data_IF_938227806706
#
_entry.id   IF_938227806706
#
_cell.length_a   1.000
_cell.length_b   1.000
_cell.length_c   1.000
_cell.angle_alpha   90.00
_cell.angle_beta   90.00
_cell.angle_gamma   90.00
#
_symmetry.space_group_name_H-M   'P 1'
#
loop_
_entity.id
_entity.type
_entity.pdbx_description
1 polymer ?
#
# COMPACT_ATOMS: atom_id res chain seq x y z
N UNK A 1 -21.25 11.83 26.57
CA UNK A 1 -20.66 12.28 27.11
C UNK A 1 -20.45 11.68 28.69
N UNK A 2 -18.83 11.90 28.57
CA UNK A 2 -18.13 11.33 30.18
C UNK A 2 -17.80 12.90 30.52
N UNK A 3 -18.54 13.48 31.43
CA UNK A 3 -18.14 14.51 32.22
C UNK A 3 -17.67 14.05 33.47
N UNK A 4 -16.37 13.35 33.56
CA UNK A 4 -15.73 13.13 34.86
C UNK A 4 -14.39 12.73 34.43
N UNK A 5 -13.21 13.24 34.72
CA UNK A 5 -11.59 12.53 34.75
C UNK A 5 -11.62 11.34 36.02
N UNK A 6 -12.94 10.16 36.03
CA UNK A 6 -12.49 8.83 36.51
C UNK A 6 -12.44 8.17 35.51
N UNK A 7 -11.44 8.08 34.91
CA UNK A 7 -10.83 6.73 34.46
C UNK A 7 -11.99 5.98 33.75
N UNK A 8 -12.13 6.44 32.22
CA UNK A 8 -12.71 6.21 30.99
C UNK A 8 -12.01 5.30 30.99
N UNK A 9 -12.13 3.64 31.13
CA UNK A 9 -10.57 2.44 31.26
C UNK A 9 -10.99 2.54 29.36
N UNK A 10 -10.80 3.31 28.28
CA UNK A 10 -10.91 3.09 26.87
C UNK A 10 -10.77 1.45 26.62
N UNK A 11 -9.53 0.62 26.94
CA UNK A 11 -9.05 -1.04 26.79
C UNK A 11 -10.33 -1.69 27.23
N UNK A 12 -10.97 -1.53 28.59
CA UNK A 12 -11.96 -2.32 28.58
C UNK A 12 -13.11 -2.25 27.96
N UNK A 13 -13.18 -1.04 27.54
CA UNK A 13 -14.71 -0.48 26.82
C UNK A 13 -14.24 -1.16 25.29
N UNK A 14 -13.41 -1.26 24.57
CA UNK A 14 -12.95 -1.85 23.63
C UNK A 14 -12.87 -3.02 23.63
N UNK A 15 -13.05 -3.95 24.95
CA UNK A 15 -12.59 -5.50 24.70
C UNK A 15 -13.94 -5.75 25.01
N UNK A 16 -14.65 -5.13 25.75
CA UNK A 16 -16.63 -4.98 25.69
C UNK A 16 -17.60 -5.32 24.09
N UNK A 17 -16.77 -4.44 23.96
CA UNK A 17 -17.53 -3.92 22.21
C UNK A 17 -16.95 -5.45 21.45
N UNK A 18 -15.87 -5.45 21.50
CA UNK A 18 -14.75 -5.94 20.90
C UNK A 18 -15.72 -7.95 21.21
N UNK A 19 -16.19 -8.24 22.42
CA UNK A 19 -16.76 -9.60 22.78
C UNK A 19 -18.27 -9.79 22.08
N UNK A 20 -18.54 -8.75 22.37
CA UNK A 20 -20.22 -8.29 21.61
C UNK A 20 -20.30 -8.57 20.25
N UNK A 21 -19.37 -7.72 19.59
CA UNK A 21 -19.50 -7.68 18.07
C UNK A 21 -19.18 -9.03 17.14
N UNK A 22 -17.61 -10.15 17.92
CA UNK A 22 -17.48 -11.10 17.27
C UNK A 22 -18.39 -12.18 17.75
N UNK A 23 -19.75 -12.16 18.16
CA UNK A 23 -20.60 -12.79 18.75
C UNK A 23 -21.47 -13.18 17.20
N UNK A 24 -21.69 -14.31 17.09
CA UNK A 24 -22.04 -14.34 15.55
C UNK A 24 -24.00 -14.01 15.63
N UNK A 25 -24.41 -13.76 15.02
CA UNK A 25 -25.86 -13.31 14.90
C UNK A 25 -26.50 -14.24 13.74
N UNK A 26 -27.65 -14.62 14.49
CA UNK A 26 -28.21 -15.59 13.26
C UNK A 26 -29.61 -15.02 11.96
N UNK A 27 -29.13 -15.13 10.81
CA UNK A 27 -30.68 -14.41 9.92
C UNK A 27 -30.99 -15.80 9.47
N UNK A 28 -32.25 -16.08 9.33
CA UNK A 28 -32.73 -17.21 9.09
C UNK A 28 -31.85 -18.27 9.78
N UNK A 29 -31.50 -19.07 8.87
CA UNK A 29 -30.71 -21.31 9.30
C UNK A 29 -29.10 -20.78 9.38
N UNK A 30 -28.90 -19.01 9.21
CA UNK A 30 -27.28 -18.88 8.83
C UNK A 30 -26.67 -18.09 9.83
N UNK A 31 -25.68 -18.56 10.44
CA UNK A 31 -24.79 -17.77 11.05
C UNK A 31 -24.27 -16.79 10.42
N UNK A 32 -24.15 -15.31 11.13
CA UNK A 32 -23.52 -14.49 10.54
C UNK A 32 -22.18 -13.65 11.57
N UNK A 33 -20.61 -13.50 11.27
CA UNK A 33 -20.33 -12.59 12.05
C UNK A 33 -19.66 -11.14 10.74
N UNK A 34 -19.83 -9.99 11.73
CA UNK A 34 -19.30 -8.89 10.88
C UNK A 34 -17.92 -8.22 11.41
N UNK A 35 -17.44 -8.12 10.63
CA UNK A 35 -16.23 -7.40 10.83
C UNK A 35 -16.25 -6.17 10.90
N UNK A 36 -15.89 -5.44 12.57
CA UNK A 36 -16.37 -4.10 12.78
C UNK A 36 -14.48 -3.13 12.51
N UNK A 37 -14.19 -1.85 12.20
CA UNK A 37 -13.14 -1.19 12.53
C UNK A 37 -13.44 -0.03 13.37
N UNK A 38 -12.90 0.57 14.22
CA UNK A 38 -13.09 1.42 14.84
C UNK A 38 -12.20 3.00 15.20
N UNK A 39 -12.77 3.73 14.80
CA UNK A 39 -11.82 5.17 15.00
C UNK A 39 -12.05 5.67 16.82
N UNK A 40 -10.94 6.46 17.69
CA UNK A 40 -11.29 6.20 18.80
C UNK A 40 -10.63 8.35 18.49
N UNK A 41 -10.96 9.36 18.74
CA UNK A 41 -10.94 10.26 18.86
C UNK A 41 -11.23 10.62 20.43
N UNK A 42 -10.58 11.74 20.68
CA UNK A 42 -10.80 12.66 21.86
C UNK A 42 -11.18 13.90 21.77
N UNK A 43 -12.05 14.31 22.69
CA UNK A 43 -12.33 15.67 23.08
C UNK A 43 -11.89 16.58 24.42
N UNK A 44 -11.27 17.18 24.60
CA UNK A 44 -10.89 18.60 23.33
C UNK A 44 -9.66 17.99 22.86
N UNK A 45 -8.69 16.80 22.77
CA UNK A 45 -7.49 16.83 23.16
C UNK A 45 -6.90 16.57 21.17
N UNK A 46 -8.12 15.95 20.46
CA UNK A 46 -8.05 15.85 18.89
C UNK A 46 -9.07 16.79 18.40
N UNK A 47 -9.39 17.73 18.64
CA UNK A 47 -9.99 19.05 18.38
C UNK A 47 -10.93 19.26 19.38
N UNK A 48 -11.68 20.54 18.89
CA UNK A 48 -13.07 21.23 19.31
C UNK A 48 -14.08 21.17 18.79
N UNK A 49 -13.98 21.15 17.36
CA UNK A 49 -15.05 21.35 16.44
C UNK A 49 -15.45 19.84 15.99
N UNK A 50 -16.85 19.51 15.81
CA UNK A 50 -17.15 18.70 15.72
C UNK A 50 -16.87 17.61 14.47
N UNK A 51 -16.90 18.70 13.18
CA UNK A 51 -16.79 18.06 11.99
C UNK A 51 -14.88 17.53 11.98
N UNK A 52 -13.96 18.38 12.78
CA UNK A 52 -12.83 17.77 12.55
C UNK A 52 -12.93 16.41 13.58
N UNK A 53 -13.81 16.16 14.17
CA UNK A 53 -13.20 15.16 15.34
C UNK A 53 -14.02 13.61 14.45
N UNK A 54 -15.39 14.27 13.59
CA UNK A 54 -15.64 13.09 12.81
C UNK A 54 -14.76 12.50 12.02
N UNK A 55 -13.84 13.95 10.91
CA UNK A 55 -12.56 13.22 9.95
C UNK A 55 -12.05 12.79 10.22
N UNK A 56 -11.80 13.14 11.93
CA UNK A 56 -9.93 12.40 12.41
C UNK A 56 -10.41 10.91 12.99
N UNK A 57 -12.10 10.37 13.29
CA UNK A 57 -12.31 9.25 13.77
C UNK A 57 -12.46 8.53 12.53
N UNK A 58 -13.09 9.17 11.44
CA UNK A 58 -12.82 8.60 9.89
C UNK A 58 -11.68 8.13 9.45
N UNK A 59 -10.29 8.70 9.57
CA UNK A 59 -9.12 8.64 9.22
C UNK A 59 -8.78 7.02 10.01
N UNK A 60 -9.19 7.39 11.59
CA UNK A 60 -8.44 6.23 12.41
C UNK A 60 -9.32 4.93 12.23
N UNK A 61 -10.62 4.89 11.55
CA UNK A 61 -11.04 4.24 10.97
C UNK A 61 -10.20 3.00 9.67
N UNK A 62 -10.00 4.16 8.48
CA UNK A 62 -9.45 3.31 7.73
C UNK A 62 -7.89 2.92 8.09
N UNK A 63 -7.29 3.85 9.01
CA UNK A 63 -5.96 3.32 9.51
C UNK A 63 -6.37 1.99 10.15
N UNK A 64 -6.90 1.59 10.82
CA UNK A 64 -7.26 0.44 11.06
C UNK A 64 -7.62 -0.84 10.76
N UNK A 65 -8.38 -0.57 9.70
CA UNK A 65 -8.52 -1.40 8.48
C UNK A 65 -7.16 -1.88 7.55
N UNK A 66 -6.20 -0.88 7.88
CA UNK A 66 -4.97 -1.17 6.74
C UNK A 66 -3.77 -2.03 7.90
N UNK A 67 -4.25 -1.52 9.40
CA UNK A 67 -3.27 -2.49 10.21
C UNK A 67 -3.56 -3.77 10.52
N UNK A 68 -4.93 -4.05 9.91
CA UNK A 68 -6.21 -5.09 10.26
C UNK A 68 -6.07 -5.31 11.95
N UNK A 69 -6.24 -4.17 12.32
CA UNK A 69 -6.75 -3.86 13.82
C UNK A 69 -8.01 -3.45 14.29
N UNK A 70 -8.56 -4.45 15.35
CA UNK A 70 -9.80 -3.89 15.52
C UNK A 70 -9.92 -2.23 15.97
N UNK A 71 -8.89 -1.64 16.28
CA UNK A 71 -9.51 -0.68 16.60
C UNK A 71 -8.31 0.97 16.36
N UNK A 72 -8.26 2.02 16.37
CA UNK A 72 -7.02 2.90 15.87
C UNK A 72 -7.20 4.38 16.89
N UNK A 73 -7.31 4.58 18.05
CA UNK A 73 -6.31 5.93 18.24
C UNK A 73 -5.95 7.01 17.27
N UNK A 74 -7.05 7.64 16.71
CA UNK A 74 -6.47 8.84 16.13
C UNK A 74 -4.92 9.71 16.89
N UNK A 75 -3.67 9.83 16.05
CA UNK A 75 -2.51 10.41 16.88
C UNK A 75 -2.27 12.06 15.16
N UNK A 76 -1.61 12.87 16.06
CA UNK A 76 -1.23 13.89 14.90
C UNK A 76 -0.73 12.95 13.61
N UNK A 77 -0.65 13.57 12.68
CA UNK A 77 0.03 13.52 10.68
C UNK A 77 -0.60 12.46 10.47
N UNK A 78 -2.18 12.17 10.76
CA UNK A 78 -2.64 10.72 10.18
C UNK A 78 -3.53 11.10 9.43
N UNK A 79 -3.73 12.64 9.56
CA UNK A 79 -4.49 13.36 8.48
C UNK A 79 -3.52 13.65 6.85
N UNK A 80 -3.07 13.58 7.48
CA UNK A 80 -1.77 14.42 6.67
C UNK A 80 -1.26 13.16 5.76
N UNK A 81 -0.84 11.55 6.12
CA UNK A 81 -0.38 10.70 6.26
C UNK A 81 -1.63 9.96 5.12
N UNK A 82 -3.36 10.01 5.33
CA UNK A 82 -4.14 9.44 4.85
C UNK A 82 -4.33 10.47 3.46
N UNK A 83 -4.13 11.95 3.45
CA UNK A 83 -3.89 12.57 2.51
C UNK A 83 -2.95 12.32 1.55
N UNK A 84 -1.36 11.75 1.76
CA UNK A 84 -0.72 11.70 0.97
C UNK A 84 -0.82 10.71 0.66
N UNK A 85 -1.34 9.57 0.72
CA UNK A 85 -1.69 8.03 0.32
C UNK A 85 -2.99 8.30 -0.87
N UNK A 86 -3.83 9.33 -0.51
CA UNK A 86 -4.92 9.33 -1.89
C UNK A 86 -4.17 10.25 -3.01
N UNK A 87 -2.88 10.76 -2.42
CA UNK A 87 -2.62 11.47 -3.87
C UNK A 87 -1.58 10.36 -4.32
N UNK A 88 -1.23 9.75 -3.64
CA UNK A 88 -0.38 8.84 -4.76
C UNK A 88 -1.17 7.66 -5.75
N UNK A 89 -2.60 7.71 -4.89
CA UNK A 89 -2.98 6.39 -5.21
C UNK A 89 -3.79 7.05 -6.61
N UNK A 90 -4.22 8.58 -6.82
CA UNK A 90 -4.50 9.19 -7.40
C UNK A 90 -4.11 9.28 -8.92
N UNK A 91 -2.15 10.24 -8.93
CA UNK A 91 -1.11 10.24 -9.47
C UNK A 91 -0.55 8.45 -10.20
N UNK A 92 -0.87 7.17 -9.76
CA UNK A 92 -0.68 6.30 -10.19
C UNK A 92 -0.98 6.03 -11.38
N UNK A 93 -2.56 6.69 -11.49
CA UNK A 93 -2.88 6.06 -12.84
C UNK A 93 -2.47 7.05 -14.29
N UNK A 94 -1.52 8.04 -14.08
CA UNK A 94 -1.07 8.80 -14.87
C UNK A 94 0.28 8.35 -14.85
N UNK A 95 1.12 7.65 -13.93
CA UNK A 95 2.34 8.01 -13.55
C UNK A 95 3.31 6.86 -14.90
N UNK A 96 2.57 6.41 -15.27
CA UNK A 96 3.52 5.29 -16.58
C UNK A 96 2.99 6.32 -18.23
N UNK A 97 1.83 7.10 -18.47
CA UNK A 97 1.46 8.01 -19.09
C UNK A 97 2.75 9.58 -19.55
N UNK A 98 3.03 9.68 -17.85
CA UNK A 98 3.32 10.90 -17.56
C UNK A 98 4.86 10.79 -17.57
N UNK A 99 5.47 9.65 -17.82
CA UNK A 99 6.59 9.07 -17.93
C UNK A 99 7.18 9.61 -16.92
N UNK A 100 6.94 9.45 -15.37
CA UNK A 100 7.29 9.81 -14.23
C UNK A 100 8.10 8.11 -13.49
N UNK A 101 8.09 7.51 -14.33
CA UNK A 101 8.46 5.65 -14.06
C UNK A 101 10.10 6.03 -14.41
N UNK A 102 10.82 5.16 -13.65
CA UNK A 102 12.22 4.98 -14.40
C UNK A 102 13.05 3.31 -13.39
N UNK A 103 13.42 2.59 -14.53
CA UNK A 103 13.94 1.90 -13.96
C UNK A 103 15.71 1.97 -13.14
N UNK A 104 15.79 1.49 -11.59
CA UNK A 104 17.28 1.31 -11.65
C UNK A 104 17.57 -0.16 -11.63
N UNK A 105 19.21 -0.34 -12.02
CA UNK A 105 19.78 -1.46 -12.22
C UNK A 105 20.69 -1.87 -10.71
N UNK A 106 19.98 -2.69 -9.76
CA UNK A 106 21.18 -3.39 -8.69
C UNK A 106 22.04 -4.28 -9.67
N UNK A 107 23.62 -4.45 -9.62
CA UNK A 107 24.62 -5.18 -10.34
C UNK A 107 24.46 -6.43 -9.78
N UNK A 108 24.13 -7.30 -10.39
CA UNK A 108 24.38 -8.74 -9.27
C UNK A 108 26.12 -9.56 -9.99
N UNK A 109 26.89 -9.77 -9.13
CA UNK A 109 28.00 -9.73 -9.10
C UNK A 109 28.08 -11.74 -8.53
N UNK A 110 29.27 -12.46 -9.33
CA UNK A 110 29.88 -13.79 -9.05
C UNK A 110 30.78 -13.25 -7.87
N UNK A 111 30.46 -13.41 -6.78
CA UNK A 111 31.78 -13.51 -5.85
C UNK A 111 32.70 -14.67 -5.88
N UNK A 112 32.80 -15.17 -6.69
CA UNK A 112 34.02 -15.78 -7.33
C UNK A 112 34.77 -15.44 -8.08
N UNK A 113 34.74 -14.90 -9.29
CA UNK A 113 35.23 -14.26 -10.42
C UNK A 113 35.25 -12.98 -10.49
N UNK A 114 33.82 -12.47 -9.52
CA UNK A 114 34.31 -10.96 -9.72
C UNK A 114 33.32 -10.18 -10.59
N UNK A 115 33.13 -10.90 -12.13
CA UNK A 115 32.23 -11.06 -13.08
C UNK A 115 30.92 -10.31 -12.76
N UNK A 116 30.64 -9.61 -13.59
CA UNK A 116 28.65 -8.99 -13.39
C UNK A 116 28.59 -10.33 -14.70
N UNK A 117 26.87 -10.90 -13.42
CA UNK A 117 26.24 -11.98 -14.14
C UNK A 117 24.67 -11.25 -14.30
N UNK A 118 24.73 -10.11 -14.08
CA UNK A 118 23.21 -9.49 -14.32
C UNK A 118 22.49 -8.15 -13.37
N UNK A 119 21.49 -8.16 -13.26
CA UNK A 119 21.10 -6.61 -12.51
C UNK A 119 19.72 -7.24 -12.09
N UNK A 120 19.39 -6.54 -10.62
CA UNK A 120 17.88 -6.97 -9.86
C UNK A 120 17.19 -4.79 -11.32
N UNK A 121 16.21 -5.63 -11.41
CA UNK A 121 15.44 -4.09 -11.45
C UNK A 121 14.39 -3.27 -10.61
N UNK A 122 14.73 -2.29 -10.33
CA UNK A 122 14.25 -1.93 -9.29
C UNK A 122 13.23 -0.50 -10.02
N UNK A 123 12.12 -0.69 -9.35
CA UNK A 123 11.02 0.51 -10.21
C UNK A 123 11.58 1.65 -9.18
N UNK A 124 11.30 2.62 -10.11
CA UNK A 124 11.39 4.11 -9.24
C UNK A 124 10.34 5.15 -9.81
N UNK A 125 9.78 5.97 -8.81
CA UNK A 125 9.13 6.92 -9.50
C UNK A 125 9.36 8.31 -8.91
N UNK A 126 9.37 9.48 -9.96
CA UNK A 126 9.86 10.73 -9.71
C UNK A 126 8.53 11.20 -10.10
N UNK A 127 7.32 11.70 -9.18
CA UNK A 127 6.30 12.66 -9.65
C UNK A 127 6.08 14.11 -9.82
N UNK A 128 6.09 14.52 -10.79
CA UNK A 128 6.42 16.02 -11.07
C UNK A 128 5.34 16.91 -9.72
N UNK A 129 4.26 15.97 -9.32
CA UNK A 129 3.56 16.38 -8.12
C UNK A 129 3.91 16.59 -6.66
N UNK A 130 4.19 15.00 -6.30
CA UNK A 130 4.70 14.68 -5.17
C UNK A 130 6.39 14.87 -4.92
N UNK A 131 6.98 14.80 -5.90
CA UNK A 131 8.51 14.46 -5.90
C UNK A 131 8.90 12.72 -5.76
N UNK A 132 9.71 12.84 -5.19
CA UNK A 132 9.88 10.90 -5.17
C UNK A 132 8.98 10.57 -4.25
N UNK A 133 8.70 9.47 -5.10
CA UNK A 133 7.54 8.60 -4.06
C UNK A 133 8.34 7.00 -3.86
N UNK A 134 8.57 6.70 -2.80
CA UNK A 134 9.39 5.12 -2.14
C UNK A 134 8.49 4.12 -2.68
N UNK A 135 9.55 3.10 -3.47
CA UNK A 135 8.54 2.15 -3.47
C UNK A 135 8.05 0.95 -2.78
N UNK A 136 8.66 1.46 -1.11
CA UNK A 136 7.97 0.90 0.25
C UNK A 136 7.00 1.64 0.14
N UNK A 137 6.42 2.93 -0.13
CA UNK A 137 5.34 3.87 -0.07
C UNK A 137 4.17 3.51 -1.27
N UNK A 138 4.47 3.73 -2.46
CA UNK A 138 3.64 3.31 -3.53
C UNK A 138 3.48 1.61 -4.33
N UNK A 139 4.00 0.99 -3.70
CA UNK A 139 3.45 -0.58 -4.50
C UNK A 139 2.80 -1.22 -3.71
N UNK A 140 2.52 -1.09 -2.32
CA UNK A 140 1.80 -1.54 -1.28
C UNK A 140 -0.31 -0.81 -2.20
N UNK A 141 0.14 0.44 -2.26
CA UNK A 141 -0.77 1.56 -2.74
C UNK A 141 -1.12 1.03 -4.31
N UNK A 142 0.00 0.40 -4.55
CA UNK A 142 -0.80 -0.12 -6.17
C UNK A 142 -1.29 -1.31 -6.31
N UNK A 143 -0.74 -2.37 -5.14
CA UNK A 143 -1.20 -3.63 -5.04
C UNK A 143 -3.00 -3.52 -4.91
N UNK A 144 -3.13 -2.82 -3.67
CA UNK A 144 -4.29 -2.13 -3.30
C UNK A 144 -5.41 -1.85 -4.11
N UNK A 145 -4.89 -1.00 -5.20
CA UNK A 145 -6.16 -0.27 -5.95
C UNK A 145 -5.79 -0.69 -7.36
N UNK A 146 -5.09 -1.87 -7.29
CA UNK A 146 -5.16 -2.78 -8.74
C UNK A 146 -4.44 -2.04 -9.43
N UNK A 147 -3.74 -1.07 -9.64
CA UNK A 147 -2.69 -0.46 -10.44
C UNK A 147 -1.24 -1.34 -10.84
N UNK A 148 -1.26 -2.43 -10.09
CA UNK A 148 0.22 -2.84 -9.84
C UNK A 148 0.39 -3.47 -11.02
N UNK A 149 -0.49 -3.89 -11.77
CA UNK A 149 -0.47 -4.86 -12.86
C UNK A 149 0.07 -3.96 -14.26
N UNK A 150 -0.44 -2.48 -14.27
CA UNK A 150 -0.31 -2.00 -15.08
C UNK A 150 1.35 -1.77 -15.35
N UNK A 151 1.85 -1.43 -14.02
CA UNK A 151 2.97 -0.87 -13.78
C UNK A 151 3.81 -2.52 -13.68
N UNK A 152 3.56 -3.56 -13.58
CA UNK A 152 4.31 -4.82 -13.66
C UNK A 152 4.88 -5.06 -15.28
N UNK A 153 3.21 -4.34 -16.03
CA UNK A 153 3.04 -5.15 -17.58
C UNK A 153 4.64 -3.73 -18.24
N UNK A 154 4.41 -2.30 -17.96
CA UNK A 154 5.28 -1.45 -18.25
C UNK A 154 6.84 -1.67 -17.94
N UNK A 155 6.98 -2.07 -16.50
CA UNK A 155 8.79 -2.80 -15.92
C UNK A 155 8.69 -3.84 -17.33
N UNK A 156 7.95 -5.27 -17.26
CA UNK A 156 8.52 -5.90 -18.06
C UNK A 156 8.44 -5.56 -19.46
N UNK A 157 8.07 -4.67 -20.39
CA UNK A 157 8.53 -3.94 -21.54
C UNK A 157 9.70 -3.30 -21.51
N UNK A 158 9.94 -2.30 -20.59
CA UNK A 158 10.93 -1.84 -20.25
C UNK A 158 12.27 -2.47 -20.25
N UNK A 159 12.18 -3.41 -19.69
CA UNK A 159 13.46 -4.38 -18.91
C UNK A 159 13.53 -5.24 -20.67
N UNK A 160 12.32 -5.87 -20.87
CA UNK A 160 12.92 -6.50 -22.46
C UNK A 160 13.58 -6.01 -23.36
N UNK A 161 13.35 -4.56 -23.61
CA UNK A 161 13.89 -3.28 -24.66
C UNK A 161 15.34 -3.29 -24.12
N UNK A 162 15.62 -3.57 -22.69
CA UNK A 162 16.96 -3.11 -22.10
C UNK A 162 17.74 -4.45 -22.60
N UNK A 163 17.23 -5.73 -22.33
CA UNK A 163 17.77 -6.83 -22.85
C UNK A 163 17.77 -6.88 -24.35
N UNK A 164 17.06 -6.52 -24.64
CA UNK A 164 17.66 -6.68 -25.96
C UNK A 164 18.45 -5.80 -26.83
N UNK A 165 18.89 -4.30 -26.15
CA UNK A 165 19.98 -3.51 -26.33
C UNK A 165 20.86 -3.88 -25.95
N UNK A 166 21.36 -5.31 -24.94
CA UNK A 166 22.64 -5.56 -24.44
C UNK A 166 22.98 -6.88 -25.08
N UNK A 167 21.85 -7.44 -26.27
CA UNK A 167 21.98 -8.80 -26.92
C UNK A 167 22.94 -7.53 -28.24
N UNK A 168 22.00 -6.54 -28.63
CA UNK A 168 22.72 -6.03 -29.87
C UNK A 168 24.21 -5.98 -29.62
N UNK A 169 24.85 -5.26 -28.47
CA UNK A 169 25.89 -5.24 -28.15
C UNK A 169 26.66 -6.20 -27.34
N UNK A 170 26.78 -7.64 -27.94
CA UNK A 170 26.93 -8.40 -27.44
C UNK A 170 27.11 -8.87 -25.83
N UNK A 171 26.50 -8.24 -25.01
CA UNK A 171 25.84 -8.76 -23.57
C UNK A 171 25.27 -9.30 -23.73
N UNK A 172 25.37 -10.65 -22.58
CA UNK A 172 24.57 -12.06 -22.28
C UNK A 172 24.44 -11.49 -20.53
N UNK A 173 23.62 -10.64 -20.39
CA UNK A 173 23.27 -10.34 -18.68
C UNK A 173 21.69 -11.00 -18.67
N UNK A 174 21.44 -11.36 -17.18
CA UNK A 174 20.47 -11.31 -16.72
C UNK A 174 19.73 -10.40 -16.18
N UNK A 175 18.24 -10.15 -16.11
CA UNK A 175 17.63 -9.29 -15.19
C UNK A 175 16.55 -10.42 -14.49
N UNK A 176 16.37 -9.55 -13.08
CA UNK A 176 15.57 -9.98 -12.22
C UNK A 176 14.41 -9.08 -11.59
N UNK A 177 13.06 -9.33 -12.09
CA UNK A 177 12.03 -8.58 -12.23
C UNK A 177 11.23 -9.07 -10.68
N UNK A 178 10.92 -8.05 -9.46
CA UNK A 178 10.43 -8.12 -8.55
C UNK A 178 8.50 -8.27 -9.03
N UNK A 179 7.94 -9.43 -8.88
CA UNK A 179 6.20 -9.51 -9.17
C UNK A 179 5.59 -9.34 -7.82
N UNK A 180 4.29 -8.95 -8.23
CA UNK A 180 3.57 -9.10 -6.93
C UNK A 180 2.52 -10.04 -7.13
N UNK A 181 2.50 -10.66 -5.73
CA UNK A 181 1.65 -11.84 -5.56
C UNK A 181 0.16 -11.44 -6.57
N UNK A 182 -0.29 -10.20 -6.42
CA UNK A 182 -1.60 -10.13 -7.65
C UNK A 182 -1.14 -10.40 -8.67
N UNK A 183 0.00 -10.19 -9.15
CA UNK A 183 0.41 -10.68 -10.72
C UNK A 183 0.35 -12.02 -11.00
N UNK A 184 0.77 -12.81 -9.94
CA UNK A 184 1.33 -14.35 -10.50
C UNK A 184 -0.21 -14.90 -9.87
N UNK A 185 -1.16 -14.45 -9.79
CA UNK A 185 -2.78 -14.61 -9.70
C UNK A 185 -3.07 -14.20 -11.34
N UNK A 186 -2.60 -14.16 -11.83
CA UNK A 186 -3.29 -13.46 -13.57
C UNK A 186 -2.79 -13.82 -14.42
N UNK A 187 -3.55 -14.61 -15.36
CA UNK A 187 -3.65 -15.50 -16.73
C UNK A 187 -2.68 -14.86 -17.39
N UNK A 188 -2.55 -13.30 -17.38
CA UNK A 188 -2.55 -11.99 -18.69
C UNK A 188 -0.64 -12.54 -18.24
N UNK A 189 -0.11 -12.45 -17.20
CA UNK A 189 1.36 -12.98 -16.81
C UNK A 189 2.24 -13.43 -18.17
N UNK A 190 1.94 -14.78 -18.28
CA UNK A 190 2.58 -15.83 -19.13
C UNK A 190 2.73 -14.80 -20.45
N UNK A 191 1.34 -14.34 -21.12
CA UNK A 191 1.44 -14.05 -22.06
C UNK A 191 2.95 -12.36 -22.50
N UNK A 192 2.90 -12.15 -21.77
CA UNK A 192 3.72 -10.67 -21.37
C UNK A 192 5.17 -11.22 -21.56
N UNK A 193 5.70 -12.45 -21.72
CA UNK A 193 7.21 -13.24 -22.00
C UNK A 193 7.14 -14.04 -23.49
N UNK A 194 6.24 -14.57 -23.75
CA UNK A 194 5.84 -14.76 -25.47
C UNK A 194 6.47 -13.94 -26.52
#
# INVERSE_FOLDING_TARGET
YASDKSEFDLDNKIKELHSFLDTPFKVGDSDYRLAFNIGVVYFPGHGNEVDLLIRRAQVSVQQSKLQKSFYVEYKSGLDEQYMRRLQIIESLKDAVADKELHLVLQPKINCQTGSLVGAEVLLRWQSDKLGFVGPDEFIPLAEQSGAITELTNWVCRESAKLLQSWHEQGRTLKLSINLSTVDLLSDALPLLFE
#
